data_IF_508638982443
#
_entry.id   IF_508638982443
#
_cell.length_a   1.000
_cell.length_b   1.000
_cell.length_c   1.000
_cell.angle_alpha   90.00
_cell.angle_beta   90.00
_cell.angle_gamma   90.00
#
_symmetry.space_group_name_H-M   'P 1'
#
loop_
_entity.id
_entity.type
_entity.pdbx_description
1 polymer ?
#
# COMPACT_ATOMS: atom_id res chain seq x y z
N UNK A 1 20.21 -26.49 14.48
CA UNK A 1 19.84 -25.76 15.63
C UNK A 1 18.66 -26.09 16.08
N UNK A 2 18.12 -26.08 17.31
CA UNK A 2 16.59 -26.15 17.64
C UNK A 2 16.60 -24.54 17.61
N UNK A 3 15.54 -23.41 16.71
CA UNK A 3 15.20 -22.46 16.95
C UNK A 3 14.07 -22.58 17.37
N UNK A 4 13.39 -23.22 18.10
CA UNK A 4 12.41 -23.22 18.73
C UNK A 4 12.07 -21.99 19.96
N UNK A 5 12.15 -20.30 19.15
CA UNK A 5 12.00 -19.64 19.52
C UNK A 5 10.27 -19.75 20.37
N UNK A 6 9.75 -19.25 21.58
CA UNK A 6 8.44 -19.48 21.60
C UNK A 6 7.54 -18.65 20.91
N UNK A 7 5.99 -19.09 20.60
CA UNK A 7 4.97 -17.81 20.01
C UNK A 7 5.09 -16.59 21.19
N UNK A 8 5.20 -15.66 20.63
CA UNK A 8 4.86 -14.48 20.76
C UNK A 8 3.69 -13.90 21.13
N UNK A 9 2.80 -14.85 20.49
CA UNK A 9 1.48 -14.29 19.89
C UNK A 9 0.20 -15.20 20.09
N UNK A 10 -0.96 -14.70 20.82
CA UNK A 10 -1.56 -15.33 21.70
C UNK A 10 -2.30 -16.57 20.18
N UNK A 11 -2.57 -17.53 20.69
CA UNK A 11 -3.03 -18.76 19.63
C UNK A 11 -4.01 -18.39 18.80
N UNK A 12 -4.70 -17.21 18.97
CA UNK A 12 -6.46 -16.76 18.03
C UNK A 12 -5.76 -15.70 16.95
N UNK A 13 -4.47 -14.90 17.55
CA UNK A 13 -4.19 -14.20 16.10
C UNK A 13 -2.55 -14.96 15.56
N UNK A 14 -2.55 -16.47 16.26
CA UNK A 14 -1.52 -16.97 14.80
C UNK A 14 -1.86 -16.93 13.40
N UNK A 15 -3.31 -17.22 13.01
CA UNK A 15 -3.28 -17.64 11.61
C UNK A 15 -3.14 -15.79 11.33
N UNK A 16 -3.07 -14.70 11.55
CA UNK A 16 -3.13 -13.88 10.90
C UNK A 16 -1.37 -13.00 10.81
N UNK A 17 -0.69 -13.75 11.39
CA UNK A 17 0.74 -13.31 11.27
C UNK A 17 1.38 -13.52 10.11
N UNK A 18 1.46 -14.57 9.77
CA UNK A 18 1.94 -14.62 8.13
C UNK A 18 1.39 -13.22 7.34
N UNK A 19 -0.04 -13.57 7.03
CA UNK A 19 -0.56 -12.93 6.19
C UNK A 19 -0.11 -11.13 6.42
N UNK A 20 -0.09 -10.43 7.72
CA UNK A 20 0.35 -9.31 7.82
C UNK A 20 1.72 -9.13 7.77
N UNK A 21 2.78 -10.32 7.89
CA UNK A 21 3.78 -10.16 7.51
C UNK A 21 4.05 -9.91 5.99
N UNK A 22 3.59 -10.99 5.04
CA UNK A 22 3.54 -10.63 3.81
C UNK A 22 2.95 -9.47 3.55
N UNK A 23 1.42 -8.98 3.71
CA UNK A 23 1.21 -7.39 3.34
C UNK A 23 2.13 -6.25 4.09
N UNK A 24 2.81 -6.36 5.17
CA UNK A 24 3.76 -5.38 5.35
C UNK A 24 5.16 -5.17 4.20
N UNK A 25 5.31 -6.61 3.90
CA UNK A 25 6.67 -6.54 2.92
C UNK A 25 6.54 -6.18 1.74
N UNK A 26 4.89 -6.19 0.86
CA UNK A 26 4.59 -6.59 -0.44
C UNK A 26 4.23 -5.07 -0.48
N UNK A 27 3.60 -4.13 0.98
CA UNK A 27 3.37 -2.66 0.75
C UNK A 27 4.59 -1.92 0.73
N UNK A 28 5.77 -2.42 1.50
CA UNK A 28 7.09 -1.96 1.04
C UNK A 28 7.21 -1.39 -0.08
N UNK A 29 7.47 -2.97 -0.23
CA UNK A 29 7.90 -2.95 -2.09
C UNK A 29 7.09 -1.75 -2.61
N UNK A 30 6.04 -2.14 -3.14
CA UNK A 30 5.20 -1.05 -3.71
C UNK A 30 4.69 0.04 -3.33
N UNK A 31 5.47 0.58 -2.13
CA UNK A 31 5.82 2.16 -2.19
C UNK A 31 7.09 2.39 -2.07
N UNK A 32 8.12 1.89 -2.67
CA UNK A 32 9.02 1.74 -2.86
C UNK A 32 9.43 1.96 -4.46
N UNK A 33 8.64 1.40 -5.44
CA UNK A 33 8.59 1.14 -6.48
C UNK A 33 7.15 2.56 -6.60
N UNK A 34 6.35 2.60 -6.18
CA UNK A 34 5.81 4.15 -6.12
C UNK A 34 6.63 5.09 -6.22
N UNK A 35 7.67 5.20 -5.08
CA UNK A 35 8.63 6.43 -5.22
C UNK A 35 9.31 6.31 -6.31
N UNK A 36 9.96 5.33 -6.82
CA UNK A 36 10.92 4.92 -8.44
C UNK A 36 10.00 6.16 -9.20
N UNK A 37 8.23 5.30 -9.73
CA UNK A 37 7.64 6.14 -10.43
C UNK A 37 7.50 7.32 -10.86
N UNK A 38 7.43 8.04 -9.39
CA UNK A 38 6.99 9.29 -9.32
C UNK A 38 8.22 10.28 -9.48
N UNK A 39 9.59 9.23 -9.04
CA UNK A 39 11.23 10.27 -9.17
C UNK A 39 11.11 10.05 -11.16
N UNK A 40 10.43 9.38 -11.52
CA UNK A 40 10.66 8.89 -13.41
C UNK A 40 9.63 10.17 -14.00
N UNK A 41 8.73 10.03 -13.01
CA UNK A 41 7.55 11.32 -13.69
C UNK A 41 8.17 13.14 -13.36
N UNK A 42 9.06 13.24 -12.68
CA UNK A 42 9.57 14.18 -12.06
C UNK A 42 11.22 14.27 -12.81
N UNK A 43 11.11 13.56 -13.88
CA UNK A 43 12.67 13.82 -14.81
C UNK A 43 13.78 12.90 -14.01
N UNK A 44 13.65 11.75 -12.91
CA UNK A 44 14.72 11.22 -12.14
C UNK A 44 14.96 11.96 -10.90
N UNK A 45 14.54 13.00 -10.31
CA UNK A 45 14.64 13.99 -9.16
C UNK A 45 13.83 12.87 -8.24
N UNK A 46 14.45 11.96 -7.66
CA UNK A 46 14.18 11.42 -5.98
C UNK A 46 13.78 12.28 -4.89
N UNK A 47 14.77 13.44 -4.70
CA UNK A 47 14.44 14.48 -3.67
C UNK A 47 12.76 15.09 -3.81
N UNK A 48 12.36 15.39 -5.08
CA UNK A 48 11.29 16.05 -5.45
C UNK A 48 10.11 14.95 -5.02
N UNK A 49 10.15 13.76 -5.44
CA UNK A 49 9.24 12.59 -5.19
C UNK A 49 9.18 12.53 -4.16
N UNK A 50 9.93 12.38 -3.17
CA UNK A 50 10.36 11.94 -1.55
C UNK A 50 8.89 13.31 -1.18
N UNK A 51 9.48 14.57 -1.92
CA UNK A 51 8.33 15.74 -1.11
C UNK A 51 7.17 15.83 -1.64
N UNK A 52 6.77 14.98 -2.61
CA UNK A 52 5.28 15.17 -3.40
C UNK A 52 4.66 13.82 -2.22
N UNK A 53 5.55 12.52 -2.14
CA UNK A 53 4.73 11.33 -1.49
C UNK A 53 4.70 11.96 -0.09
N UNK A 54 5.41 12.61 0.81
CA UNK A 54 5.31 13.15 2.32
C UNK A 54 4.22 14.38 2.08
N UNK A 55 3.46 15.14 1.21
CA UNK A 55 2.81 16.26 1.18
C UNK A 55 1.27 15.59 1.44
N UNK A 56 0.45 16.36 2.20
CA UNK A 56 -1.02 16.18 2.53
C UNK A 56 -1.97 15.31 1.57
N UNK A 57 -1.55 16.36 0.44
CA UNK A 57 -2.38 16.07 -0.75
C UNK A 57 -1.33 14.82 -1.90
N UNK A 58 -1.18 14.01 -1.05
CA UNK A 58 0.13 13.68 -2.51
C UNK A 58 -0.90 12.50 -3.12
N UNK A 59 -1.76 11.79 -2.94
CA UNK A 59 -2.59 10.81 -3.68
C UNK A 59 -3.02 12.17 -5.26
N UNK A 60 -3.21 13.31 -4.63
CA UNK A 60 -3.65 14.44 -5.59
C UNK A 60 -2.95 14.83 -6.94
N UNK A 61 -1.12 15.40 -6.02
CA UNK A 61 -0.51 15.23 -6.75
C UNK A 61 0.36 14.34 -7.67
N UNK A 62 0.34 12.81 -7.17
CA UNK A 62 0.70 11.94 -8.30
C UNK A 62 0.17 11.61 -9.27
N UNK A 63 -2.11 11.93 -8.94
CA UNK A 63 -2.67 11.52 -10.08
C UNK A 63 -2.05 12.95 -11.01
N UNK A 64 -2.18 13.89 -10.36
CA UNK A 64 -1.76 15.13 -11.53
C UNK A 64 -0.48 14.69 -12.59
N UNK A 65 0.28 14.16 -11.64
CA UNK A 65 1.72 13.90 -12.50
C UNK A 65 1.49 12.52 -13.25
N UNK A 66 0.70 11.80 -13.21
CA UNK A 66 0.57 10.50 -14.30
C UNK A 66 -0.81 11.20 -15.11
N UNK A 67 -0.70 12.25 -15.00
CA UNK A 67 -2.02 12.77 -16.22
C UNK A 67 -1.16 13.74 -17.04
N UNK A 68 0.14 14.05 -16.94
CA UNK A 68 1.10 14.48 -17.79
C UNK A 68 1.95 13.95 -18.25
N UNK A 69 2.49 12.77 -18.01
CA UNK A 69 3.62 11.90 -18.79
C UNK A 69 3.23 11.28 -20.02
N UNK A 70 2.35 11.65 -20.66
CA UNK A 70 2.39 11.61 -22.26
C UNK A 70 1.55 10.47 -22.48
N UNK A 71 1.11 9.40 -21.01
CA UNK A 71 0.43 8.17 -21.54
C UNK A 71 -0.96 8.39 -22.24
N UNK A 72 -1.64 7.79 -22.78
CA UNK A 72 -2.48 7.58 -23.26
C UNK A 72 -3.84 6.72 -23.48
N UNK A 73 -4.84 6.51 -23.54
CA UNK A 73 -5.57 5.35 -23.95
C UNK A 73 -5.83 4.48 -22.62
N UNK A 74 -5.54 3.32 -22.91
CA UNK A 74 -6.19 2.20 -21.65
C UNK A 74 -4.92 2.22 -20.83
N UNK A 75 -3.39 2.36 -20.78
CA UNK A 75 -2.80 2.70 -19.89
C UNK A 75 -2.66 3.49 -18.96
N UNK A 76 -3.04 5.35 -19.52
CA UNK A 76 -3.41 6.36 -18.56
C UNK A 76 -4.46 5.57 -17.44
N UNK A 77 -5.67 4.98 -18.35
CA UNK A 77 -6.75 4.50 -17.56
C UNK A 77 -6.82 3.51 -16.38
N UNK A 78 -5.74 2.87 -16.68
CA UNK A 78 -5.25 1.66 -15.77
C UNK A 78 -4.33 2.01 -14.95
N UNK A 79 -3.23 2.98 -15.16
CA UNK A 79 -2.28 4.05 -13.99
C UNK A 79 -3.06 4.66 -12.81
N UNK A 80 -3.97 5.70 -13.80
CA UNK A 80 -5.07 6.35 -12.83
C UNK A 80 -6.01 5.31 -11.87
N UNK A 81 -6.56 4.86 -12.28
CA UNK A 81 -7.54 3.59 -11.30
C UNK A 81 -6.45 2.63 -10.04
N UNK A 82 -5.06 2.58 -10.65
CA UNK A 82 -4.40 1.51 -9.90
C UNK A 82 -3.77 2.69 -8.92
N UNK A 83 -3.24 3.56 -8.70
CA UNK A 83 -3.06 5.10 -8.40
C UNK A 83 -4.34 4.99 -7.54
N UNK A 84 -5.36 5.37 -7.43
CA UNK A 84 -6.56 5.72 -6.89
C UNK A 84 -7.20 4.40 -5.69
N UNK A 85 -6.64 2.91 -6.25
CA UNK A 85 -6.74 1.99 -5.35
C UNK A 85 -5.66 1.51 -4.56
N UNK A 86 -4.51 1.70 -4.62
CA UNK A 86 -3.26 1.72 -3.91
C UNK A 86 -3.75 3.04 -2.75
N UNK A 87 -4.12 3.87 -2.77
CA UNK A 87 -4.45 4.84 -1.28
C UNK A 87 -5.28 4.27 -0.43
N UNK A 88 -7.08 3.79 -1.48
CA UNK A 88 -7.79 3.05 -0.42
C UNK A 88 -6.65 1.84 0.51
N UNK A 89 -5.95 1.36 -0.48
CA UNK A 89 -5.48 -0.43 0.11
C UNK A 89 -4.89 0.66 1.40
N UNK A 90 -4.03 1.40 1.00
CA UNK A 90 -2.60 2.19 2.04
C UNK A 90 -3.63 2.63 3.25
N UNK A 91 -4.63 3.00 3.57
CA UNK A 91 -5.63 2.79 4.43
C UNK A 91 -6.15 1.84 5.13
N UNK A 92 -6.52 0.88 4.36
CA UNK A 92 -6.96 -0.40 4.85
C UNK A 92 -5.68 -1.00 5.66
N UNK A 93 -4.42 -1.26 4.88
CA UNK A 93 -3.44 -1.63 5.32
C UNK A 93 -2.90 -0.98 6.85
N UNK A 94 -3.27 0.51 6.93
CA UNK A 94 -2.62 0.87 8.22
C UNK A 94 -3.92 0.93 9.26
N UNK A 95 -5.34 0.51 8.76
CA UNK A 95 -5.98 0.43 10.32
C UNK A 95 -5.54 -1.39 10.31
N UNK A 96 -5.28 -2.30 9.52
CA UNK A 96 -5.02 -3.71 10.02
C UNK A 96 -3.53 -3.57 11.00
N UNK A 97 -2.78 -2.76 10.43
CA UNK A 97 -1.71 -2.73 11.61
C UNK A 97 -1.39 -1.35 12.63
N UNK A 98 -2.43 -0.48 12.77
CA UNK A 98 -2.33 -0.04 13.75
C UNK A 98 -3.72 -0.06 14.58
N UNK A 99 -4.49 -0.50 14.65
CA UNK A 99 -6.00 -0.63 14.82
C UNK A 99 -5.88 -1.83 15.90
N UNK A 100 -6.44 -1.88 17.04
CA UNK A 100 -5.74 -2.58 18.30
C UNK A 100 -6.61 -4.18 17.79
N UNK A 101 -5.95 -4.71 18.01
CA UNK A 101 -6.51 -6.40 17.78
C UNK A 101 -7.21 -7.36 18.79
N UNK A 102 -8.05 -7.74 18.97
CA UNK A 102 -9.05 -8.32 20.47
C UNK A 102 -9.46 -9.48 19.92
N UNK A 103 -9.33 -10.28 20.73
CA UNK A 103 -10.80 -11.35 20.65
C UNK A 103 -12.33 -11.32 20.96
N UNK A 104 -12.94 -11.43 20.11
CA UNK A 104 -14.28 -10.96 20.12
C UNK A 104 -14.93 -12.23 20.63
N UNK A 105 -15.31 -12.52 21.82
CA UNK A 105 -15.82 -13.63 22.68
C UNK A 105 -17.04 -13.88 22.44
N UNK A 106 -17.88 -12.85 21.81
CA UNK A 106 -19.25 -12.92 21.24
C UNK A 106 -19.58 -13.78 19.98
N UNK A 107 -18.61 -13.60 19.38
CA UNK A 107 -18.49 -13.78 17.74
C UNK A 107 -17.50 -15.03 17.38
N UNK A 108 -16.74 -15.34 18.64
CA UNK A 108 -15.62 -16.07 18.25
C UNK A 108 -14.50 -15.66 17.14
N UNK A 109 -14.48 -14.54 17.01
CA UNK A 109 -13.66 -14.38 16.31
C UNK A 109 -12.30 -12.89 16.45
N UNK A 110 -11.28 -13.02 15.72
CA UNK A 110 -10.81 -11.78 16.13
C UNK A 110 -10.97 -10.31 15.53
N UNK A 111 -11.19 -9.55 16.12
CA UNK A 111 -11.37 -8.06 15.46
C UNK A 111 -10.36 -6.98 15.92
N UNK A 112 -10.82 -5.78 15.27
CA UNK A 112 -10.17 -4.79 15.20
C UNK A 112 -10.94 -3.60 15.61
N UNK A 113 -9.91 -2.55 16.28
CA UNK A 113 -10.91 -1.50 17.25
C UNK A 113 -10.15 0.05 16.89
N UNK A 114 -9.96 0.44 16.12
CA UNK A 114 -9.50 1.89 15.51
C UNK A 114 -10.25 3.31 15.83
N UNK A 115 -9.67 4.52 15.72
CA UNK A 115 -10.18 5.81 15.80
C UNK A 115 -9.65 6.27 14.41
N UNK A 116 -10.61 7.30 14.02
CA UNK A 116 -10.03 8.35 12.77
C UNK A 116 -9.60 8.92 13.03
N UNK A 117 -8.72 9.66 12.31
CA UNK A 117 -8.29 10.91 12.47
C UNK A 117 -9.26 11.97 12.16
N UNK A 118 -10.24 11.93 11.81
CA UNK A 118 -11.11 13.24 11.46
C UNK A 118 -11.30 13.94 12.73
N UNK A 119 -11.61 15.61 12.42
CA UNK A 119 -12.18 16.66 13.12
C UNK A 119 -13.06 15.76 14.41
N UNK A 120 -14.26 15.37 13.98
CA UNK A 120 -14.74 14.16 15.32
C UNK A 120 -14.05 12.73 14.78
N UNK A 121 -13.63 12.36 15.94
CA UNK A 121 -12.73 10.97 15.99
C UNK A 121 -13.98 9.81 16.15
N UNK A 122 -13.97 8.97 15.13
CA UNK A 122 -15.08 7.87 15.20
C UNK A 122 -14.40 6.45 15.57
N UNK A 123 -14.85 6.02 16.35
CA UNK A 123 -14.21 4.45 16.81
C UNK A 123 -15.17 3.61 15.68
N UNK A 124 -14.19 2.95 14.88
CA UNK A 124 -14.37 1.89 14.06
C UNK A 124 -14.04 0.67 14.27
N UNK A 125 -14.77 -0.34 14.32
CA UNK A 125 -14.01 -1.84 14.45
C UNK A 125 -14.72 -3.04 13.09
N UNK A 126 -13.55 -3.70 13.24
CA UNK A 126 -13.29 -4.71 12.01
C UNK A 126 -13.52 -5.96 12.30
N UNK A 127 -13.84 -7.18 11.48
CA UNK A 127 -13.12 -8.45 11.67
C UNK A 127 -13.08 -8.75 10.68
N UNK A 128 -11.74 -8.18 10.47
CA UNK A 128 -10.74 -9.04 9.33
C UNK A 128 -10.42 -9.99 9.51
N UNK A 129 -10.66 -11.05 8.09
CA UNK A 129 -10.37 -12.27 7.56
C UNK A 129 -9.26 -12.71 7.03
N UNK A 130 -8.43 -14.27 7.38
CA UNK A 130 -7.55 -14.17 6.57
C UNK A 130 -7.31 -14.05 5.41
N UNK A 131 -8.20 -14.60 4.87
CA UNK A 131 -8.67 -13.80 3.39
C UNK A 131 -8.41 -12.50 2.86
N UNK A 132 -9.22 -11.68 3.44
CA UNK A 132 -9.09 -10.68 3.29
C UNK A 132 -7.60 -9.95 3.18
N UNK A 133 -6.97 -9.70 3.92
CA UNK A 133 -5.24 -9.31 4.69
C UNK A 133 -4.93 -9.79 3.22
N UNK A 134 -5.00 -11.67 2.80
CA UNK A 134 -3.86 -12.13 1.89
C UNK A 134 -4.65 -11.31 0.50
N UNK A 135 -5.51 -11.13 0.46
CA UNK A 135 -6.01 -10.35 -0.81
C UNK A 135 -5.74 -9.08 -0.93
N UNK A 136 -5.41 -8.32 0.15
CA UNK A 136 -5.01 -7.02 0.33
C UNK A 136 -3.52 -6.87 0.10
N UNK A 137 -2.36 -7.96 0.62
CA UNK A 137 -1.25 -8.36 0.16
C UNK A 137 -0.86 -8.77 -1.21
N UNK A 138 -1.92 -9.48 -1.93
CA UNK A 138 -1.42 -9.40 -3.14
C UNK A 138 -2.18 -8.10 -4.01
N UNK A 139 -2.66 -7.28 -3.50
CA UNK A 139 -3.31 -6.36 -4.54
C UNK A 139 -1.59 -5.10 -4.24
N UNK A 140 -1.34 -5.27 -3.32
CA UNK A 140 0.15 -4.81 -3.16
C UNK A 140 1.16 -4.95 -4.15
N UNK A 141 1.66 -6.26 -4.14
CA UNK A 141 2.27 -7.25 -5.02
C UNK A 141 1.75 -6.97 -6.67
N UNK A 142 0.51 -6.40 -7.03
CA UNK A 142 -0.01 -5.95 -8.33
C UNK A 142 0.31 -4.48 -8.62
N UNK A 143 0.77 -3.69 -7.62
CA UNK A 143 0.71 -2.61 -7.40
C UNK A 143 2.28 -2.30 -7.79
N UNK A 144 3.16 -3.00 -6.76
CA UNK A 144 4.62 -3.12 -7.33
C UNK A 144 5.12 -3.51 -8.91
N UNK A 145 4.32 -4.24 -9.40
CA UNK A 145 4.56 -4.75 -10.71
C UNK A 145 4.48 -3.72 -11.62
N UNK A 146 3.34 -2.98 -11.69
CA UNK A 146 2.72 -1.78 -12.36
C UNK A 146 3.43 -0.78 -11.94
N UNK A 147 3.73 -0.32 -11.03
CA UNK A 147 4.91 0.61 -10.79
C UNK A 147 6.39 0.91 -11.32
N UNK A 148 6.85 -0.55 -11.39
CA UNK A 148 8.08 -1.32 -11.54
C UNK A 148 8.18 -0.48 -13.31
N UNK A 149 7.57 -1.48 -13.73
CA UNK A 149 6.96 -1.39 -14.95
C UNK A 149 6.84 0.42 -15.42
N UNK A 150 5.98 0.82 -15.09
CA UNK A 150 5.78 2.10 -15.80
C UNK A 150 7.19 2.94 -15.43
N UNK A 151 7.44 2.63 -14.55
CA UNK A 151 9.20 3.72 -14.03
C UNK A 151 10.41 3.14 -15.37
N UNK A 152 10.24 1.54 -15.67
CA UNK A 152 11.15 1.26 -16.26
C UNK A 152 11.06 1.63 -17.78
N UNK A 153 9.64 1.74 -18.30
CA UNK A 153 9.42 2.78 -19.15
C UNK A 153 9.84 3.87 -19.38
N UNK A 154 9.36 4.73 -18.94
CA UNK A 154 9.66 6.27 -18.51
C UNK A 154 10.86 6.50 -18.59
N UNK A 155 11.82 5.38 -17.96
CA UNK A 155 13.60 6.13 -17.96
C UNK A 155 13.92 5.39 -19.30
N UNK A 156 13.15 4.69 -19.87
CA UNK A 156 13.55 4.01 -21.19
C UNK A 156 13.57 5.26 -22.39
N UNK A 157 12.37 5.51 -22.32
CA UNK A 157 11.87 6.44 -23.23
C UNK A 157 13.07 7.99 -23.44
N UNK A 158 12.73 8.37 -21.77
CA UNK A 158 14.05 9.27 -21.93
C UNK A 158 15.25 9.33 -22.15
N UNK A 159 15.78 8.12 -22.10
CA UNK A 159 17.53 7.42 -22.83
C UNK A 159 17.45 7.22 -23.90
N UNK A 160 16.66 7.35 -24.79
CA UNK A 160 16.62 7.57 -26.73
C UNK A 160 16.29 8.53 -26.97
N UNK A 161 16.40 9.50 -25.96
CA UNK A 161 15.89 11.40 -26.29
C UNK A 161 17.43 11.60 -26.81
N UNK A 162 18.48 11.37 -26.07
CA UNK A 162 19.91 11.74 -26.20
C UNK A 162 20.39 11.74 -26.95
#
# INVERSE_FOLDING_TARGET
>A
MDHSEPNLVDEHFQPFVRPLGNLVIAFALAEAELLDLVSEMLGGDEIKAVAVLKSRDSKERVLSLAQLIGLGGYDLEELVSKIESFWRDKEDRNRLIHDRWFPNLYERRVATRGLTRAKEPKEIFGTPTIEEVWSLARRFQSYDDLFSHRAYVLRRDRGATV
#
